data_IF_862639965846
#
_entry.id   IF_862639965846
#
_cell.length_a   1.000
_cell.length_b   1.000
_cell.length_c   1.000
_cell.angle_alpha   90.00
_cell.angle_beta   90.00
_cell.angle_gamma   90.00
#
_symmetry.space_group_name_H-M   'P 1'
#
loop_
_entity.id
_entity.type
_entity.pdbx_description
1 polymer ?
#
# COMPACT_ATOMS: atom_id res chain seq x y z
N UNK A 1 8.54 -11.68 -3.62
CA UNK A 1 7.71 -10.95 -4.61
C UNK A 1 8.03 -12.12 -6.06
N UNK A 2 6.74 -11.76 -6.75
CA UNK A 2 6.78 -12.29 -7.86
C UNK A 2 5.55 -13.35 -7.83
N UNK A 3 4.17 -13.66 -6.96
CA UNK A 3 3.75 -14.06 -7.17
C UNK A 3 2.24 -13.94 -7.51
N UNK A 4 2.38 -12.17 -8.17
CA UNK A 4 1.25 -12.12 -8.84
C UNK A 4 0.07 -11.32 -8.31
N UNK A 5 -0.12 -11.43 -7.00
CA UNK A 5 -1.54 -11.28 -6.44
C UNK A 5 -1.12 -10.13 -5.52
N UNK A 6 -2.70 -9.13 -5.03
CA UNK A 6 -2.08 -8.18 -4.30
C UNK A 6 -1.83 -8.48 -2.72
N UNK A 7 -1.73 -9.64 -1.99
CA UNK A 7 -0.97 -9.61 -1.19
C UNK A 7 0.41 -9.74 -0.86
N UNK A 8 0.93 -10.00 -2.11
CA UNK A 8 2.30 -10.06 -2.44
C UNK A 8 2.92 -8.52 -3.25
N UNK A 9 2.54 -7.84 -3.14
CA UNK A 9 2.73 -6.17 -3.57
C UNK A 9 2.61 -5.89 -2.58
N UNK A 10 2.45 -5.98 -1.27
CA UNK A 10 2.94 -5.48 0.29
C UNK A 10 4.18 -5.43 0.09
N UNK A 11 4.36 -4.03 0.98
CA UNK A 11 5.72 -3.14 0.97
C UNK A 11 6.13 -4.09 2.66
N UNK A 12 7.41 -4.73 2.64
CA UNK A 12 8.13 -4.57 4.32
C UNK A 12 8.04 -3.16 5.42
N UNK A 13 7.10 -3.89 7.05
CA UNK A 13 6.57 -3.36 7.77
C UNK A 13 7.70 -1.71 7.82
N UNK A 14 8.49 -2.46 7.95
CA UNK A 14 9.86 -1.02 8.17
C UNK A 14 9.47 -0.01 6.86
N UNK A 15 8.87 -0.14 5.75
CA UNK A 15 9.58 0.78 4.90
C UNK A 15 7.85 1.83 5.50
N UNK A 16 7.10 1.66 5.93
CA UNK A 16 5.94 1.94 6.05
C UNK A 16 5.93 3.44 7.65
N UNK A 17 7.05 3.53 8.27
CA UNK A 17 7.47 4.23 9.42
C UNK A 17 8.02 3.35 10.02
N UNK A 18 8.22 4.21 11.60
CA UNK A 18 9.22 3.90 12.41
C UNK A 18 9.06 2.22 12.90
N UNK A 19 9.70 2.00 13.43
CA UNK A 19 9.33 0.25 14.05
C UNK A 19 10.07 0.08 15.48
N UNK A 20 10.60 0.79 15.70
CA UNK A 20 10.92 1.12 17.16
C UNK A 20 10.62 3.11 17.58
N UNK A 21 10.38 2.62 19.18
CA UNK A 21 10.58 3.72 19.89
C UNK A 21 11.63 4.89 19.74
N UNK A 22 12.80 4.09 19.41
CA UNK A 22 14.11 5.04 19.24
C UNK A 22 14.15 5.57 17.94
N UNK A 23 13.44 5.14 16.94
CA UNK A 23 13.51 5.51 15.72
C UNK A 23 12.76 6.54 15.37
N UNK A 24 11.88 6.59 16.25
CA UNK A 24 10.80 7.75 16.39
C UNK A 24 11.27 9.43 17.07
N UNK A 25 12.38 8.60 18.39
CA UNK A 25 12.88 9.72 18.97
C UNK A 25 13.73 10.14 18.30
N UNK A 26 14.29 9.73 18.02
CA UNK A 26 15.74 10.30 16.85
C UNK A 26 15.29 10.83 15.77
N UNK A 27 13.70 11.90 15.29
CA UNK A 27 13.41 12.53 14.43
C UNK A 27 11.94 12.93 14.92
N UNK A 28 11.68 13.03 16.29
CA UNK A 28 10.42 13.31 16.60
C UNK A 28 9.57 14.53 16.22
N UNK A 29 10.23 15.29 16.38
CA UNK A 29 10.24 16.95 15.61
C UNK A 29 9.59 16.61 14.02
N UNK A 30 9.91 16.19 13.71
CA UNK A 30 9.67 15.95 11.91
C UNK A 30 8.51 15.12 12.02
N UNK A 31 8.53 13.85 12.64
CA UNK A 31 7.17 12.90 13.39
C UNK A 31 6.10 13.42 13.65
N UNK A 32 6.12 14.25 14.97
CA UNK A 32 4.82 14.78 15.38
C UNK A 32 4.50 16.15 14.44
N UNK A 33 5.14 16.49 13.55
CA UNK A 33 4.75 17.83 12.70
C UNK A 33 4.04 16.96 11.51
N UNK A 34 4.13 15.69 11.05
CA UNK A 34 3.99 14.69 10.07
C UNK A 34 2.51 14.46 10.70
N UNK A 35 2.17 14.35 11.99
CA UNK A 35 0.94 13.72 12.57
C UNK A 35 -0.11 14.72 12.43
N UNK A 36 0.34 16.32 12.86
CA UNK A 36 -0.59 17.28 12.54
C UNK A 36 -0.86 17.55 11.51
N UNK A 37 0.27 17.92 10.56
CA UNK A 37 -0.13 18.25 9.46
C UNK A 37 -0.57 17.37 8.10
N UNK A 38 -0.36 16.08 8.13
CA UNK A 38 -0.62 15.21 7.20
C UNK A 38 -1.71 14.54 7.48
N UNK A 39 -1.30 14.04 8.73
CA UNK A 39 -2.40 13.22 9.64
C UNK A 39 -3.53 13.04 9.92
N UNK A 40 -3.29 14.65 10.43
CA UNK A 40 -4.50 15.25 11.28
C UNK A 40 -4.47 14.85 12.54
N UNK A 41 -3.40 14.16 13.07
CA UNK A 41 -3.65 13.91 14.49
C UNK A 41 -2.67 14.77 15.40
N UNK A 42 -3.10 15.15 16.59
CA UNK A 42 -2.69 15.41 17.83
C UNK A 42 -1.25 14.46 18.85
N UNK A 43 0.20 15.01 18.56
CA UNK A 43 0.59 14.09 19.08
C UNK A 43 0.70 14.47 20.83
N UNK A 44 0.43 15.43 20.84
CA UNK A 44 0.85 15.90 22.59
C UNK A 44 -0.27 14.94 23.62
N UNK A 45 0.32 14.84 24.74
CA UNK A 45 0.12 14.22 25.55
C UNK A 45 -0.34 12.33 25.12
N UNK A 46 0.66 12.08 23.73
CA UNK A 46 0.45 10.92 23.72
C UNK A 46 1.70 9.72 23.96
N UNK A 47 1.65 8.17 23.95
CA UNK A 47 2.79 7.74 24.11
C UNK A 47 3.45 7.59 22.38
N UNK A 48 4.54 7.06 22.58
CA UNK A 48 5.58 7.23 20.95
C UNK A 48 4.85 6.15 20.25
N UNK A 49 4.08 4.77 21.28
CA UNK A 49 3.80 3.92 20.49
C UNK A 49 2.51 4.29 19.68
N UNK A 50 1.75 4.84 20.73
CA UNK A 50 1.03 5.60 19.57
C UNK A 50 0.24 6.55 19.07
N UNK A 51 1.36 7.53 18.96
CA UNK A 51 2.20 8.18 17.64
C UNK A 51 2.75 7.20 16.29
N UNK A 52 3.40 6.59 17.08
CA UNK A 52 3.68 5.36 15.59
C UNK A 52 2.99 4.70 15.28
N UNK A 53 1.61 4.29 16.04
CA UNK A 53 0.61 3.31 15.19
C UNK A 53 -0.26 4.41 14.29
N UNK A 54 -0.69 5.34 14.78
CA UNK A 54 -1.17 6.53 14.45
C UNK A 54 -0.49 6.88 12.74
N UNK A 55 0.75 7.00 12.51
CA UNK A 55 1.42 7.50 11.28
C UNK A 55 1.64 5.90 10.58
N UNK A 56 1.92 5.33 10.87
CA UNK A 56 1.36 4.02 10.44
C UNK A 56 0.37 3.51 9.32
N UNK A 57 -0.51 3.62 10.29
CA UNK A 57 -1.88 3.40 9.65
C UNK A 57 -2.27 4.11 8.62
N UNK A 58 -1.84 5.55 8.85
CA UNK A 58 -1.98 6.71 7.80
C UNK A 58 -1.59 6.38 6.36
N UNK A 59 -0.39 6.01 6.35
CA UNK A 59 0.57 5.38 5.40
C UNK A 59 0.13 4.59 4.86
N UNK A 60 0.17 3.01 5.66
CA UNK A 60 -0.59 2.30 4.93
C UNK A 60 -1.92 2.27 4.26
N UNK A 61 -2.71 2.89 4.58
CA UNK A 61 -3.58 3.38 4.00
C UNK A 61 -3.61 4.27 3.07
N UNK A 62 -2.39 5.27 3.02
CA UNK A 62 -1.93 6.18 1.49
C UNK A 62 -1.26 4.77 0.23
N UNK A 63 -0.95 4.02 0.71
CA UNK A 63 -0.34 2.67 0.10
C UNK A 63 -1.43 1.97 -0.49
N UNK A 64 -2.27 1.52 0.30
CA UNK A 64 -3.18 0.85 -0.57
C UNK A 64 -4.45 1.85 -1.73
N UNK A 65 -4.53 2.86 -1.46
CA UNK A 65 -5.06 3.68 -2.14
C UNK A 65 -4.21 3.88 -3.54
N UNK A 66 -2.93 4.21 -3.62
CA UNK A 66 -1.86 3.96 -4.01
C UNK A 66 -2.34 3.05 -5.47
N UNK A 67 -2.06 1.99 -4.52
CA UNK A 67 -1.98 0.79 -5.30
C UNK A 67 -3.58 0.56 -6.12
N UNK A 68 -4.51 0.75 -5.23
CA UNK A 68 -5.64 0.88 -6.15
C UNK A 68 -6.02 1.90 -7.05
N UNK A 69 -5.64 2.39 -7.13
CA UNK A 69 -5.28 3.63 -8.40
C UNK A 69 -4.27 3.23 -9.56
N UNK A 70 -3.27 2.37 -9.01
CA UNK A 70 -2.20 1.96 -10.12
C UNK A 70 -3.28 0.63 -11.09
N UNK A 71 -3.18 -0.26 -10.19
CA UNK A 71 -4.18 -0.94 -10.90
C UNK A 71 -5.54 -0.59 -11.53
N UNK A 72 -6.67 0.24 -10.98
CA UNK A 72 -7.20 0.79 -12.34
C UNK A 72 -6.95 1.44 -13.16
N UNK A 73 -5.61 2.20 -13.13
CA UNK A 73 -5.18 2.60 -14.16
C UNK A 73 -4.14 2.08 -15.37
N UNK A 74 -4.13 0.62 -14.50
CA UNK A 74 -3.36 -0.31 -15.13
C UNK A 74 -4.82 -1.84 -16.15
N UNK A 75 -5.71 -0.89 -15.79
CA UNK A 75 -6.86 -2.50 -15.91
C UNK A 75 -7.13 -3.31 -15.61
N UNK A 76 -6.42 -3.12 -14.15
CA UNK A 76 -6.38 -4.65 -13.07
C UNK A 76 -7.46 -4.14 -12.52
N UNK A 77 -7.38 -5.95 -11.68
CA UNK A 77 -8.59 -6.36 -10.79
C UNK A 77 -7.93 -5.55 -9.56
N UNK A 78 -9.04 -5.56 -8.45
CA UNK A 78 -8.63 -4.83 -7.07
C UNK A 78 -7.32 -6.13 -6.45
N UNK A 79 -7.32 -7.32 -6.69
CA UNK A 79 -6.23 -8.37 -6.77
C UNK A 79 -4.91 -8.43 -7.21
N UNK A 80 -4.82 -7.53 -8.36
CA UNK A 80 -3.83 -7.46 -8.95
C UNK A 80 -3.84 -7.83 -9.94
N UNK A 81 -4.56 -8.33 -10.57
CA UNK A 81 -4.70 -9.30 -12.06
C UNK A 81 -5.29 -8.59 -13.08
N UNK A 82 -4.56 -9.03 -13.99
CA UNK A 82 -4.94 -8.21 -15.68
C UNK A 82 -6.43 -8.36 -15.85
N UNK A 83 -7.32 -7.38 -16.24
CA UNK A 83 -8.66 -7.74 -17.22
C UNK A 83 -8.63 -8.57 -18.12
N UNK A 84 -9.94 -9.33 -18.63
CA UNK A 84 -9.55 -10.14 -20.02
C UNK A 84 -9.68 -8.73 -21.21
N UNK A 85 -10.26 -7.78 -20.67
CA UNK A 85 -10.74 -6.44 -21.43
C UNK A 85 -8.99 -5.75 -22.03
N UNK A 86 -8.32 -5.65 -20.79
CA UNK A 86 -7.05 -5.40 -20.85
C UNK A 86 -6.04 -6.13 -21.46
N UNK A 87 -6.22 -7.49 -21.48
CA UNK A 87 -5.17 -8.66 -22.39
C UNK A 87 -5.54 -8.17 -23.75
N UNK A 88 -6.92 -8.33 -24.18
CA UNK A 88 -7.09 -8.37 -25.52
C UNK A 88 -6.65 -7.02 -25.98
N UNK A 89 -6.67 -5.77 -25.14
CA UNK A 89 -6.27 -4.52 -25.70
C UNK A 89 -4.65 -4.27 -25.89
N UNK A 90 -3.98 -5.25 -25.47
CA UNK A 90 -2.57 -5.27 -25.29
C UNK A 90 -2.24 -6.92 -26.62
N UNK A 91 -2.94 -7.21 -27.27
CA UNK A 91 -2.96 -8.50 -27.71
C UNK A 91 -2.25 -9.43 -27.00
N UNK A 92 -2.73 -9.81 -26.00
CA UNK A 92 -2.33 -10.87 -25.14
C UNK A 92 -3.29 -11.93 -24.71
N UNK A 93 -4.77 -11.70 -25.30
CA UNK A 93 -5.86 -12.85 -24.88
C UNK A 93 -5.56 -14.01 -25.82
N UNK A 94 -4.82 -14.54 -24.99
CA UNK A 94 -4.13 -16.07 -25.64
C UNK A 94 -5.19 -16.87 -24.46
N UNK A 95 -5.57 -18.16 -25.39
CA UNK A 95 -6.85 -18.65 -24.79
C UNK A 95 -6.06 -19.24 -22.88
N UNK A 96 -4.71 -19.97 -23.24
CA UNK A 96 -3.92 -20.09 -21.72
C UNK A 96 -3.80 -19.08 -21.48
N UNK A 97 -3.53 -18.09 -21.38
CA UNK A 97 -3.37 -16.86 -20.51
C UNK A 97 -5.35 -16.66 -20.05
N UNK A 98 -5.59 -16.54 -20.38
CA UNK A 98 -7.30 -16.32 -19.91
C UNK A 98 -7.76 -17.56 -18.66
N UNK A 99 -7.31 -18.57 -19.53
CA UNK A 99 -7.62 -19.98 -18.28
C UNK A 99 -6.62 -19.57 -17.49
N UNK A 100 -5.80 -18.59 -17.24
CA UNK A 100 -4.84 -18.47 -15.95
C UNK A 100 -5.30 -17.57 -15.19
N UNK A 101 -5.89 -16.27 -15.43
CA UNK A 101 -6.56 -15.40 -14.99
C UNK A 101 -7.58 -15.42 -14.55
N UNK A 102 -8.82 -15.92 -14.67
CA UNK A 102 -10.11 -16.58 -15.31
C UNK A 102 -9.74 -17.21 -13.38
N UNK A 103 -9.17 -17.63 -13.10
CA UNK A 103 -9.39 -18.62 -11.61
C UNK A 103 -8.68 -17.25 -10.53
N UNK A 104 -8.81 -16.37 -10.87
CA UNK A 104 -8.06 -15.14 -9.99
C UNK A 104 -8.93 -13.81 -10.08
N UNK A 105 -9.90 -13.60 -11.20
CA UNK A 105 -10.89 -12.90 -11.25
C UNK A 105 -12.20 -13.05 -10.48
#
# INVERSE_FOLDING_TARGET
MGKGLRINDKTPYRTMGPVTPEEYESRAERYDKQLKETVGYDPTGKTVEEKIAAMRAYREDQYEKLTDAVYKRRGWTENGVPTPEKLKEIGMDFPGLLDVVEKHI
#
